data_IF_679641589979
#
_entry.id   IF_679641589979
#
_cell.length_a   1.000
_cell.length_b   1.000
_cell.length_c   1.000
_cell.angle_alpha   90.00
_cell.angle_beta   90.00
_cell.angle_gamma   90.00
#
_symmetry.space_group_name_H-M   'P 1'
#
loop_
_entity.id
_entity.type
_entity.pdbx_description
1 polymer ?
#
# COMPACT_ATOMS: atom_id res chain seq x y z
N UNK A 1 -22.43 -41.16 -35.82
CA UNK A 1 -22.31 -40.21 -34.50
C UNK A 1 -21.83 -38.94 -34.70
N UNK A 2 -22.78 -38.23 -35.31
CA UNK A 2 -22.69 -36.45 -35.58
C UNK A 2 -24.05 -35.79 -34.80
N UNK A 3 -24.44 -36.78 -34.46
CA UNK A 3 -25.81 -35.86 -34.00
C UNK A 3 -25.32 -34.93 -32.31
N UNK A 4 -24.61 -35.49 -31.27
CA UNK A 4 -23.95 -35.07 -30.45
C UNK A 4 -22.80 -34.41 -30.30
N UNK A 5 -21.99 -33.97 -31.90
CA UNK A 5 -20.99 -33.00 -31.77
C UNK A 5 -21.61 -31.43 -32.02
N UNK A 6 -22.69 -31.25 -32.41
CA UNK A 6 -23.40 -30.06 -32.84
C UNK A 6 -24.68 -29.58 -31.40
N UNK A 7 -24.80 -30.30 -30.55
CA UNK A 7 -24.90 -30.26 -29.19
C UNK A 7 -23.74 -29.57 -28.36
N UNK A 8 -22.54 -30.21 -28.20
CA UNK A 8 -21.53 -29.86 -27.15
C UNK A 8 -20.99 -28.63 -27.82
N UNK A 9 -20.75 -27.63 -29.04
CA UNK A 9 -20.62 -26.82 -29.41
C UNK A 9 -21.68 -25.35 -29.36
N UNK A 10 -22.65 -25.73 -29.18
CA UNK A 10 -23.72 -25.01 -28.67
C UNK A 10 -23.50 -24.31 -27.30
N UNK A 11 -22.84 -25.85 -26.53
CA UNK A 11 -22.68 -25.08 -24.87
C UNK A 11 -21.57 -24.24 -24.65
N UNK A 12 -20.60 -24.06 -25.76
CA UNK A 12 -19.14 -23.66 -25.00
C UNK A 12 -19.47 -22.10 -25.86
N UNK A 13 -20.06 -21.23 -26.08
CA UNK A 13 -20.74 -20.18 -26.69
C UNK A 13 -21.67 -19.55 -25.96
N UNK A 14 -21.82 -20.05 -25.18
CA UNK A 14 -23.42 -19.06 -24.08
C UNK A 14 -22.57 -18.74 -23.08
N UNK A 15 -21.29 -18.82 -22.85
CA UNK A 15 -20.54 -18.67 -21.24
C UNK A 15 -19.57 -17.16 -22.09
N UNK A 16 -19.67 -16.55 -22.78
CA UNK A 16 -19.29 -15.68 -23.21
C UNK A 16 -19.60 -14.23 -22.83
N UNK A 17 -21.26 -13.89 -23.06
CA UNK A 17 -22.18 -13.07 -22.99
C UNK A 17 -22.07 -12.52 -21.62
N UNK A 18 -21.74 -13.39 -20.18
CA UNK A 18 -22.22 -12.71 -19.06
C UNK A 18 -20.71 -11.56 -18.79
N UNK A 19 -20.35 -11.15 -19.37
CA UNK A 19 -19.08 -10.48 -19.31
C UNK A 19 -19.73 -8.54 -19.40
N UNK A 20 -20.77 -8.57 -17.99
CA UNK A 20 -20.99 -7.29 -17.51
C UNK A 20 -20.11 -6.63 -16.57
N UNK A 21 -18.56 -6.43 -17.38
CA UNK A 21 -17.84 -5.56 -17.09
C UNK A 21 -18.65 -4.11 -16.77
N UNK A 22 -19.17 -3.55 -15.60
CA UNK A 22 -19.59 -2.50 -15.38
C UNK A 22 -18.58 -2.03 -14.98
N UNK A 23 -17.69 -0.57 -15.31
CA UNK A 23 -16.54 0.23 -15.00
C UNK A 23 -17.22 -0.19 -13.47
N UNK A 24 -16.33 -0.58 -12.30
CA UNK A 24 -16.90 -0.01 -10.84
C UNK A 24 -16.12 1.29 -10.83
N UNK A 25 -16.66 2.46 -10.76
CA UNK A 25 -16.52 3.84 -9.81
C UNK A 25 -16.39 3.04 -8.48
N UNK A 26 -15.31 2.62 -8.33
CA UNK A 26 -15.26 2.51 -6.73
C UNK A 26 -14.86 3.66 -6.18
N UNK A 27 -16.11 3.62 -5.16
CA UNK A 27 -16.31 4.96 -4.22
C UNK A 27 -14.74 4.89 -3.31
N UNK A 28 -14.02 5.91 -3.79
CA UNK A 28 -12.99 6.13 -3.63
C UNK A 28 -12.65 6.43 -1.74
N UNK A 29 -13.60 6.08 -1.16
CA UNK A 29 -13.79 6.25 0.52
C UNK A 29 -14.08 4.68 1.10
N UNK A 30 -14.25 4.04 0.34
CA UNK A 30 -14.57 2.41 0.93
C UNK A 30 -13.10 1.59 1.26
N UNK A 31 -12.61 2.13 2.12
CA UNK A 31 -11.38 1.41 2.42
C UNK A 31 -9.79 2.30 2.72
N UNK A 32 -10.31 3.39 2.84
CA UNK A 32 -9.51 4.76 3.74
C UNK A 32 -8.87 3.96 4.93
N UNK A 33 -8.18 4.34 5.63
CA UNK A 33 -7.78 4.07 6.58
C UNK A 33 -8.04 5.19 7.73
N UNK A 34 -8.40 5.43 8.89
CA UNK A 34 -8.99 6.24 10.24
C UNK A 34 -7.74 6.88 10.56
N UNK A 35 -6.58 6.42 10.62
CA UNK A 35 -5.48 7.23 11.24
C UNK A 35 -4.29 6.78 10.55
N UNK A 36 -3.41 7.85 10.07
CA UNK A 36 -2.00 7.35 9.95
C UNK A 36 -1.21 8.52 10.61
N UNK A 37 -0.36 7.46 11.37
CA UNK A 37 0.71 8.03 12.97
C UNK A 37 1.66 7.84 11.87
N UNK A 38 3.04 8.63 12.26
CA UNK A 38 4.47 9.23 12.02
C UNK A 38 5.28 8.97 13.12
N UNK A 39 5.67 7.83 13.64
CA UNK A 39 6.32 8.10 14.92
C UNK A 39 7.48 8.42 15.15
N UNK A 40 8.37 9.76 15.14
CA UNK A 40 9.58 9.70 15.35
C UNK A 40 10.56 8.68 16.02
N UNK A 41 11.35 7.97 15.39
CA UNK A 41 12.72 7.65 15.74
C UNK A 41 13.70 7.93 16.40
N UNK A 42 14.08 8.22 17.86
CA UNK A 42 15.00 9.32 18.57
C UNK A 42 16.18 8.55 18.63
N UNK A 43 16.12 7.48 17.91
CA UNK A 43 17.86 6.54 18.20
C UNK A 43 18.49 7.03 16.47
N UNK A 44 17.80 7.98 15.55
CA UNK A 44 18.73 8.20 14.52
C UNK A 44 18.98 9.57 14.62
N UNK A 45 20.05 9.85 14.67
CA UNK A 45 21.08 11.16 14.50
C UNK A 45 20.58 12.38 13.58
N UNK A 46 20.17 11.91 12.32
CA UNK A 46 20.51 12.63 11.30
C UNK A 46 19.40 13.74 11.44
N UNK A 47 18.31 14.03 12.11
CA UNK A 47 17.45 15.41 11.51
C UNK A 47 16.41 14.74 13.52
N UNK A 48 16.01 16.45 13.85
CA UNK A 48 15.08 16.21 14.67
C UNK A 48 14.01 16.03 13.84
N UNK A 49 13.18 14.69 14.12
CA UNK A 49 11.39 14.74 13.68
C UNK A 49 10.89 14.87 14.94
N UNK A 50 9.52 14.73 14.23
CA UNK A 50 8.60 15.10 15.17
C UNK A 50 7.65 14.00 15.21
N UNK A 51 6.50 13.58 16.50
CA UNK A 51 5.50 12.81 16.13
C UNK A 51 4.46 13.25 14.91
N UNK A 52 3.83 12.93 13.84
CA UNK A 52 2.64 13.47 13.29
C UNK A 52 1.51 12.67 13.21
N UNK A 53 0.49 12.84 13.25
CA UNK A 53 -0.85 12.56 12.53
C UNK A 53 -1.89 12.58 11.68
N UNK A 54 -2.36 12.17 11.44
CA UNK A 54 -3.01 12.69 10.13
C UNK A 54 -4.17 11.77 10.30
N UNK A 55 -5.48 12.73 10.86
CA UNK A 55 -6.97 12.17 10.74
C UNK A 55 -7.89 12.56 9.84
N UNK A 56 -8.01 13.44 8.89
CA UNK A 56 -8.58 13.95 8.17
C UNK A 56 -8.67 13.13 6.96
N UNK A 57 -9.71 13.08 6.08
CA UNK A 57 -9.70 12.52 4.79
C UNK A 57 -8.68 12.89 3.50
N UNK A 58 -8.46 14.07 3.69
CA UNK A 58 -7.25 14.82 2.74
C UNK A 58 -6.24 14.84 2.80
N UNK A 59 -6.03 14.66 4.08
CA UNK A 59 -4.48 14.32 4.47
C UNK A 59 -4.01 12.75 4.52
N UNK A 60 -5.00 12.10 5.06
CA UNK A 60 -5.15 10.65 4.71
C UNK A 60 -4.70 10.15 2.94
N UNK A 61 -5.60 10.76 2.64
CA UNK A 61 -5.56 10.14 1.26
C UNK A 61 -4.02 10.41 0.35
N UNK A 62 -3.68 11.90 0.67
CA UNK A 62 -2.19 12.36 -0.23
C UNK A 62 -1.32 11.27 0.38
N UNK A 63 -1.30 11.20 1.94
CA UNK A 63 -0.13 10.19 2.36
C UNK A 63 -0.32 8.77 1.75
N UNK A 64 -1.63 7.89 1.81
CA UNK A 64 -2.17 6.72 1.06
C UNK A 64 -1.47 6.94 -0.21
N UNK A 65 -1.80 7.47 -1.17
CA UNK A 65 -1.13 8.17 -2.68
C UNK A 65 0.57 8.13 -2.30
N UNK A 66 0.90 8.51 -1.32
CA UNK A 66 2.56 9.10 -1.36
C UNK A 66 3.02 7.06 -1.25
N UNK A 67 2.44 6.65 0.34
CA UNK A 67 2.92 5.04 0.60
C UNK A 67 2.61 4.07 -0.69
N UNK A 68 1.74 4.46 -1.56
CA UNK A 68 1.86 3.58 -2.63
C UNK A 68 2.85 3.85 -3.66
N UNK A 69 3.22 5.42 -3.81
CA UNK A 69 4.46 5.25 -4.88
C UNK A 69 5.72 5.23 -4.02
N UNK A 70 6.09 4.86 -2.95
CA UNK A 70 6.82 5.20 -2.02
C UNK A 70 7.80 3.61 -2.74
N UNK A 71 9.32 3.64 -2.95
CA UNK A 71 9.59 2.33 -2.89
C UNK A 71 9.52 1.31 -1.79
N UNK A 72 9.17 -0.10 -2.17
CA UNK A 72 9.00 -0.99 -0.82
C UNK A 72 10.42 -1.68 -0.52
N UNK A 73 11.05 -1.23 0.48
CA UNK A 73 12.30 -2.45 0.39
C UNK A 73 12.24 -3.70 1.16
N UNK A 74 12.89 -4.96 0.56
CA UNK A 74 12.76 -5.64 1.36
C UNK A 74 13.19 -5.86 2.84
N UNK A 75 12.80 -6.53 4.10
CA UNK A 75 12.90 -6.02 5.68
C UNK A 75 14.34 -6.91 6.30
N UNK A 76 15.15 -6.75 5.27
CA UNK A 76 16.60 -7.08 5.90
C UNK A 76 17.65 -6.25 5.43
N UNK A 77 16.91 -4.81 5.56
CA UNK A 77 18.30 -4.46 5.78
C UNK A 77 18.36 -3.30 6.86
N UNK A 78 19.50 -3.70 7.39
CA UNK A 78 19.98 -2.95 8.54
C UNK A 78 20.04 -1.14 8.52
N UNK A 79 19.07 -0.36 7.87
CA UNK A 79 18.87 1.24 7.69
C UNK A 79 18.32 1.62 8.92
N UNK A 80 18.37 2.13 9.53
CA UNK A 80 17.75 2.85 10.61
C UNK A 80 16.53 4.03 9.44
N UNK A 81 15.06 3.85 9.93
CA UNK A 81 14.08 4.51 9.58
C UNK A 81 14.21 6.15 10.28
N UNK A 82 13.64 7.06 9.60
CA UNK A 82 13.60 8.02 10.51
C UNK A 82 12.23 8.31 11.33
N UNK A 83 10.93 7.43 10.82
CA UNK A 83 9.85 7.43 11.37
C UNK A 83 9.46 5.85 11.19
N UNK A 84 8.97 5.09 12.83
CA UNK A 84 7.90 4.22 12.49
C UNK A 84 6.53 4.70 11.80
N UNK A 85 5.88 4.16 11.16
CA UNK A 85 4.32 4.48 10.24
C UNK A 85 3.43 3.28 10.90
N UNK A 86 2.45 4.02 11.35
CA UNK A 86 1.34 3.20 11.90
C UNK A 86 0.00 3.17 11.16
N UNK A 87 -0.60 2.77 10.22
CA UNK A 87 -1.70 2.58 9.71
C UNK A 87 -2.99 2.12 10.24
N UNK A 88 -4.37 2.84 10.59
CA UNK A 88 -4.83 2.40 11.74
C UNK A 88 -6.07 2.30 10.46
N UNK A 89 -6.49 1.00 10.09
CA UNK A 89 -7.81 0.49 9.18
C UNK A 89 -8.81 1.26 9.96
N UNK A 90 -10.30 1.18 9.07
CA UNK A 90 -11.98 1.18 9.83
C UNK A 90 -12.10 0.31 10.54
N UNK A 91 -11.58 -1.05 10.40
CA UNK A 91 -11.88 -2.41 11.45
C UNK A 91 -10.74 -2.04 12.28
N UNK A 92 -10.10 -1.38 12.65
CA UNK A 92 -9.14 -1.23 13.71
C UNK A 92 -8.05 -2.31 13.76
N UNK A 93 -7.43 -2.77 12.75
CA UNK A 93 -6.91 -3.19 12.49
C UNK A 93 -5.28 -2.00 12.25
N UNK A 94 -4.52 -2.41 12.94
CA UNK A 94 -2.77 -1.91 12.36
C UNK A 94 -1.58 -2.52 11.47
N UNK A 95 -1.71 -1.43 10.98
CA UNK A 95 -0.25 -2.25 9.77
C UNK A 95 1.25 -1.19 10.09
N UNK A 96 1.89 -1.77 10.40
CA UNK A 96 3.56 -0.80 11.09
C UNK A 96 3.83 -1.31 9.70
N UNK A 97 5.12 -0.01 9.56
CA UNK A 97 5.81 -0.34 8.62
C UNK A 97 7.35 1.09 8.81
N UNK A 98 8.40 0.74 9.12
CA UNK A 98 9.77 1.07 8.90
C UNK A 98 9.41 2.50 7.60
N UNK A 99 9.77 3.44 8.07
CA UNK A 99 9.34 4.54 6.91
C UNK A 99 10.83 5.96 7.10
N UNK A 100 11.16 5.84 5.96
CA UNK A 100 11.99 7.10 5.78
C UNK A 100 11.10 8.11 4.36
N UNK A 101 11.42 9.14 4.73
CA UNK A 101 11.21 10.43 4.19
C UNK A 101 12.33 10.96 3.21
N UNK A 102 12.92 9.68 2.12
CA UNK A 102 13.54 9.90 0.69
C UNK A 102 14.43 10.89 1.50
N UNK A 103 15.65 10.36 2.59
CA UNK A 103 17.00 11.12 2.53
C UNK A 103 17.80 10.11 2.24
N UNK A 104 18.04 10.68 0.84
CA UNK A 104 19.62 10.62 0.31
C UNK A 104 19.86 11.39 -0.86
N UNK A 105 21.14 11.92 -0.29
CA UNK A 105 21.98 12.26 -1.56
C UNK A 105 23.38 11.38 -2.04
N UNK A 106 23.80 11.17 -0.83
CA UNK A 106 25.50 10.59 -0.48
C UNK A 106 25.75 9.64 0.94
N UNK A 107 25.22 9.40 1.70
CA UNK A 107 25.14 8.28 2.52
C UNK A 107 25.40 7.34 2.36
N UNK A 108 26.93 7.32 2.01
CA UNK A 108 28.24 6.06 1.85
C UNK A 108 27.84 4.66 2.48
N UNK A 109 27.80 3.79 1.92
CA UNK A 109 28.56 2.87 2.04
C UNK A 109 29.28 2.23 3.34
N UNK A 110 29.03 0.42 3.90
CA UNK A 110 29.60 -0.29 4.51
C UNK A 110 29.98 -0.78 5.74
N UNK A 111 29.60 -2.05 6.36
CA UNK A 111 29.83 -2.81 6.76
C UNK A 111 30.88 -3.13 8.14
N UNK A 112 30.23 -3.79 8.91
CA UNK A 112 30.92 -5.38 9.07
C UNK A 112 30.45 -5.37 10.34
N UNK A 113 29.70 -7.39 10.76
CA UNK A 113 29.77 -7.90 11.91
C UNK A 113 30.77 -8.94 11.47
#
# INVERSE_FOLDING_TARGET
>A
MVKYVGVLLVCVIATFIAGCGKPNESNAEEGLPVLITLTCNPNLTLEPCQNVEFDRSDEIRIMMEAIHKAERLPGILDYGTQYDLSITNADSSITRYDFSLGMDPKMQGVSKS
#
